data_IF_586535154737
#
_entry.id   IF_586535154737
#
_cell.length_a   1.000
_cell.length_b   1.000
_cell.length_c   1.000
_cell.angle_alpha   90.00
_cell.angle_beta   90.00
_cell.angle_gamma   90.00
#
_symmetry.space_group_name_H-M   'P 1'
#
loop_
_entity.id
_entity.type
_entity.pdbx_description
1 polymer ?
#
# COMPACT_ATOMS: atom_id res chain seq x y z
N UNK A 1 -32.98 -17.00 15.92
CA UNK A 1 -31.90 -17.76 15.33
C UNK A 1 -31.83 -18.12 13.95
N UNK A 2 -31.22 -17.03 13.38
CA UNK A 2 -30.80 -17.39 11.99
C UNK A 2 -29.70 -18.15 11.51
N UNK A 3 -29.98 -19.35 10.80
CA UNK A 3 -28.67 -20.29 10.45
C UNK A 3 -28.09 -19.67 9.70
N UNK A 4 -27.10 -19.71 10.04
CA UNK A 4 -25.54 -19.44 9.34
C UNK A 4 -25.56 -20.56 7.77
N UNK A 5 -26.25 -20.17 6.52
CA UNK A 5 -26.13 -20.86 5.35
C UNK A 5 -24.82 -20.67 4.96
N UNK A 6 -23.64 -21.39 5.07
CA UNK A 6 -22.50 -21.88 4.54
C UNK A 6 -22.84 -22.40 3.18
N UNK A 7 -23.19 -21.94 1.57
CA UNK A 7 -22.83 -22.25 0.86
C UNK A 7 -21.22 -22.40 0.50
N UNK A 8 -20.96 -23.90 1.12
CA UNK A 8 -19.72 -24.33 0.60
C UNK A 8 -19.90 -24.94 -1.37
N UNK A 9 -20.05 -24.23 -2.07
CA UNK A 9 -20.08 -25.01 -3.47
C UNK A 9 -18.80 -25.89 -3.83
N UNK A 10 -19.05 -26.80 -4.23
CA UNK A 10 -18.14 -27.74 -4.32
C UNK A 10 -18.32 -28.01 -6.24
N UNK A 11 -16.68 -27.38 -6.66
CA UNK A 11 -16.22 -27.37 -8.08
C UNK A 11 -15.16 -27.13 -7.23
N UNK A 12 -13.80 -28.28 -7.41
CA UNK A 12 -12.60 -28.26 -7.42
C UNK A 12 -12.19 -27.13 -9.11
N UNK A 13 -11.78 -25.98 -9.03
CA UNK A 13 -10.78 -25.85 -9.47
C UNK A 13 -10.76 -24.44 -8.74
N UNK A 14 -9.98 -24.32 -7.52
CA UNK A 14 -9.50 -23.25 -6.98
C UNK A 14 -9.17 -22.06 -8.04
N UNK A 15 -9.93 -20.91 -7.66
CA UNK A 15 -9.50 -20.04 -8.64
C UNK A 15 -8.36 -19.46 -8.65
N UNK A 16 -7.52 -19.84 -10.12
CA UNK A 16 -6.08 -19.66 -9.95
C UNK A 16 -6.26 -18.72 -9.87
N UNK A 17 -5.19 -18.14 -8.35
CA UNK A 17 -4.62 -16.77 -7.58
C UNK A 17 -4.70 -16.53 -9.18
N UNK A 18 -5.12 -15.43 -9.67
CA UNK A 18 -4.70 -15.08 -10.98
C UNK A 18 -3.59 -13.50 -10.93
N UNK A 19 -2.43 -14.26 -10.77
CA UNK A 19 -1.11 -13.56 -10.91
C UNK A 19 -1.09 -13.62 -12.54
N UNK A 20 -0.60 -12.23 -12.22
CA UNK A 20 -0.07 -11.32 -13.89
C UNK A 20 0.64 -12.71 -14.22
N UNK A 21 0.83 -12.65 -15.88
CA UNK A 21 1.32 -13.97 -16.55
C UNK A 21 2.74 -13.52 -16.28
N UNK A 22 3.70 -14.25 -16.12
CA UNK A 22 4.99 -14.06 -16.28
C UNK A 22 5.20 -13.21 -17.05
N UNK A 23 4.93 -13.34 -18.55
CA UNK A 23 5.22 -12.23 -19.57
C UNK A 23 5.26 -10.98 -19.26
N UNK A 24 4.22 -10.86 -18.48
CA UNK A 24 3.22 -9.66 -18.40
C UNK A 24 4.27 -9.01 -17.40
N UNK A 25 4.69 -9.55 -16.21
CA UNK A 25 5.77 -9.13 -14.85
C UNK A 25 6.84 -8.57 -15.69
N UNK A 26 7.55 -9.39 -16.90
CA UNK A 26 8.66 -9.12 -17.50
C UNK A 26 8.32 -7.47 -18.13
N UNK A 27 7.39 -7.99 -19.30
CA UNK A 27 7.32 -6.31 -19.61
C UNK A 27 6.98 -5.14 -19.17
N UNK A 28 6.58 -5.50 -18.02
CA UNK A 28 6.15 -4.29 -16.55
C UNK A 28 8.07 -3.86 -16.11
N UNK A 29 8.64 -4.77 -16.17
CA UNK A 29 9.86 -4.46 -15.42
C UNK A 29 10.94 -3.82 -16.44
N UNK A 30 10.34 -4.36 -17.59
CA UNK A 30 11.37 -3.77 -19.07
C UNK A 30 10.77 -1.94 -19.10
N UNK A 31 9.54 -1.82 -19.01
CA UNK A 31 9.08 -0.55 -19.25
C UNK A 31 9.28 0.28 -17.97
N UNK A 32 9.27 -0.15 -17.06
CA UNK A 32 9.69 0.17 -15.37
C UNK A 32 11.82 0.52 -15.60
N UNK A 33 12.78 -0.36 -16.15
CA UNK A 33 13.75 0.17 -16.05
C UNK A 33 13.57 1.22 -17.22
N UNK A 34 13.00 1.59 -18.57
CA UNK A 34 13.45 2.50 -19.44
C UNK A 34 13.11 3.77 -18.92
N UNK A 35 12.29 4.12 -17.74
CA UNK A 35 12.17 5.68 -16.88
C UNK A 35 12.72 5.70 -15.63
N UNK A 36 12.94 7.22 -15.69
CA UNK A 36 13.42 8.10 -14.55
C UNK A 36 12.32 7.86 -13.48
N UNK A 37 12.72 7.05 -12.75
CA UNK A 37 11.38 6.73 -11.39
C UNK A 37 11.72 7.44 -10.77
N UNK A 38 10.92 8.30 -9.55
CA UNK A 38 10.91 9.36 -8.28
C UNK A 38 11.21 8.31 -7.17
N UNK A 39 12.42 8.61 -5.96
CA UNK A 39 12.29 7.94 -5.28
C UNK A 39 10.94 7.43 -4.12
N UNK A 40 10.54 6.50 -4.40
CA UNK A 40 8.88 6.31 -4.61
C UNK A 40 8.51 6.66 -2.63
N UNK A 41 9.50 6.57 -1.54
CA UNK A 41 9.01 6.85 -0.39
C UNK A 41 9.22 8.58 -0.09
N UNK A 42 9.56 9.11 -1.12
CA UNK A 42 9.30 10.85 -0.73
C UNK A 42 8.30 11.05 -1.35
N UNK A 43 7.41 10.13 -2.16
CA UNK A 43 5.76 10.69 -2.70
C UNK A 43 4.87 10.82 -1.15
N UNK A 44 4.37 12.09 -1.35
CA UNK A 44 3.03 12.19 -0.52
C UNK A 44 2.20 11.32 -0.26
N UNK A 45 1.75 10.55 -1.39
CA UNK A 45 0.79 9.17 -1.63
C UNK A 45 0.61 8.43 -0.81
N UNK A 46 2.35 7.66 -1.26
CA UNK A 46 3.36 6.47 -1.00
C UNK A 46 2.57 6.00 0.09
N UNK A 47 2.54 6.49 1.67
CA UNK A 47 2.12 5.73 2.36
C UNK A 47 0.79 5.66 2.31
N UNK A 48 -0.42 5.97 1.43
CA UNK A 48 -1.55 6.18 1.01
C UNK A 48 -1.84 4.87 0.25
N UNK A 49 -0.60 4.72 -0.57
CA UNK A 49 -0.78 3.11 -1.37
C UNK A 49 -0.59 1.93 -0.69
N UNK A 50 0.67 2.41 0.24
CA UNK A 50 1.63 1.41 0.69
C UNK A 50 0.02 0.67 1.83
N UNK A 51 -0.83 1.13 2.32
CA UNK A 51 -1.94 0.93 3.11
C UNK A 51 -3.26 -0.04 3.03
N UNK A 52 -2.95 -0.07 1.09
CA UNK A 52 -3.61 -0.68 0.51
C UNK A 52 -2.76 -2.37 -0.31
N UNK A 53 -1.37 -1.87 0.06
CA UNK A 53 -0.61 -2.93 -1.20
C UNK A 53 -0.10 -3.55 0.03
N UNK A 54 -0.45 -4.17 0.91
CA UNK A 54 0.53 -4.80 2.24
C UNK A 54 1.17 -6.01 1.70
N UNK A 55 2.20 -6.08 1.60
CA UNK A 55 3.52 -7.03 1.25
C UNK A 55 4.65 -7.09 1.92
N UNK A 56 5.25 -7.57 2.53
CA UNK A 56 6.36 -8.00 3.83
C UNK A 56 7.79 -7.67 2.26
N UNK A 57 7.24 -8.06 1.17
CA UNK A 57 8.64 -7.69 0.29
C UNK A 57 8.25 -6.27 0.28
N UNK A 58 7.28 -5.05 0.20
CA UNK A 58 7.51 -4.26 0.15
C UNK A 58 8.27 -3.33 1.67
N UNK A 59 7.64 -4.10 2.36
CA UNK A 59 7.72 -2.91 3.58
C UNK A 59 9.65 -3.35 4.09
N UNK A 60 9.94 -4.07 3.72
CA UNK A 60 11.81 -4.98 3.01
C UNK A 60 12.61 -3.83 2.61
N UNK A 61 11.47 -4.12 1.26
CA UNK A 61 12.55 -3.00 0.59
C UNK A 61 12.22 -1.31 0.95
N UNK A 62 10.95 -1.25 1.22
CA UNK A 62 11.11 0.77 1.99
C UNK A 62 11.73 0.67 3.10
N UNK A 63 12.23 0.10 4.21
CA UNK A 63 13.32 0.22 5.30
C UNK A 63 14.71 0.19 4.60
N UNK A 64 15.06 -0.73 3.37
CA UNK A 64 15.82 -0.62 2.85
C UNK A 64 16.74 0.36 2.08
N UNK A 65 15.29 1.08 1.32
CA UNK A 65 15.59 2.30 0.82
C UNK A 65 15.57 3.45 1.73
N UNK A 66 14.69 3.86 2.93
CA UNK A 66 15.03 4.56 3.96
C UNK A 66 16.31 4.70 4.42
N UNK A 67 17.46 3.49 4.65
CA UNK A 67 18.48 3.02 5.20
C UNK A 67 19.30 3.83 4.27
N UNK A 68 19.30 3.43 2.46
CA UNK A 68 20.36 4.46 1.77
C UNK A 68 19.92 5.64 2.19
N UNK A 69 18.78 6.08 2.37
CA UNK A 69 18.42 7.71 2.01
C UNK A 69 19.03 8.26 3.44
N UNK A 70 19.13 7.22 4.63
CA UNK A 70 19.56 8.22 5.55
C UNK A 70 21.00 8.31 5.88
N UNK A 71 22.04 7.18 4.77
CA UNK A 71 23.18 7.34 5.08
C UNK A 71 23.56 8.27 3.68
N UNK A 72 22.63 8.45 2.51
CA UNK A 72 23.40 9.47 1.64
C UNK A 72 23.44 10.80 2.55
N UNK A 73 22.04 10.88 3.45
CA UNK A 73 22.19 12.46 4.22
C UNK A 73 23.47 12.75 5.11
N UNK A 74 23.58 11.90 5.54
CA UNK A 74 25.09 11.55 6.40
C UNK A 74 26.31 11.44 5.88
N UNK A 75 26.55 11.26 4.27
CA UNK A 75 27.60 11.11 3.79
C UNK A 75 27.81 12.80 3.16
N UNK A 76 26.74 12.79 2.64
CA UNK A 76 26.60 14.79 2.77
C UNK A 76 26.69 16.01 3.42
N UNK A 77 26.45 15.34 5.13
CA UNK A 77 26.85 15.83 6.06
C UNK A 77 28.72 15.97 6.37
N UNK A 78 28.67 14.23 6.40
CA UNK A 78 30.25 14.27 6.80
C UNK A 78 31.16 14.99 5.84
N UNK A 79 31.01 15.22 3.92
CA UNK A 79 31.58 15.60 3.50
C UNK A 79 31.72 17.30 3.60
N UNK A 80 30.65 17.91 4.19
CA UNK A 80 30.60 19.12 4.35
C UNK A 80 31.25 19.49 5.42
N UNK A 81 31.57 18.28 6.37
CA UNK A 81 32.34 19.08 7.61
C UNK A 81 33.71 18.61 7.85
N UNK A 82 34.49 17.76 6.89
CA UNK A 82 35.56 17.44 6.57
C UNK A 82 36.18 18.67 5.50
N UNK A 83 35.11 19.22 4.24
CA UNK A 83 35.71 20.60 4.10
C UNK A 83 35.71 21.46 4.58
N UNK A 84 35.03 21.61 6.16
CA UNK A 84 35.22 22.68 7.32
C UNK A 84 37.15 22.73 7.42
N UNK A 85 36.50 21.47 8.21
CA UNK A 85 38.15 21.32 8.52
C UNK A 85 39.75 21.17 7.73
N UNK A 86 39.31 20.90 6.30
CA UNK A 86 40.16 20.96 5.62
C UNK A 86 40.72 22.51 5.76
N UNK A 87 39.87 23.39 5.09
CA UNK A 87 39.77 24.70 4.95
C UNK A 87 40.21 25.52 6.56
N UNK A 88 40.00 24.86 7.85
CA UNK A 88 40.90 25.71 9.03
C UNK A 88 41.96 24.66 8.76
N UNK A 89 42.56 23.81 8.42
CA UNK A 89 43.53 23.19 8.82
C UNK A 89 44.49 23.82 7.70
N UNK A 90 44.57 24.09 6.55
CA UNK A 90 44.96 25.01 5.53
C UNK A 90 45.13 26.22 5.90
N UNK A 91 43.91 27.10 6.77
CA UNK A 91 43.94 28.81 7.45
C UNK A 91 45.49 28.07 8.76
N UNK A 92 45.44 27.40 9.38
CA UNK A 92 46.35 27.04 10.25
C UNK A 92 47.92 26.83 9.72
N UNK A 93 47.90 26.00 8.41
CA UNK A 93 49.27 25.75 7.69
C UNK A 93 49.87 27.31 7.40
N UNK A 94 49.22 28.23 6.70
CA UNK A 94 49.40 29.06 5.97
C UNK A 94 49.79 30.11 7.12
N UNK A 95 48.76 30.01 8.30
CA UNK A 95 49.49 31.47 9.48
C UNK A 95 50.76 30.64 10.35
N UNK A 96 51.14 29.08 10.39
CA UNK A 96 52.34 29.17 11.22
C UNK A 96 53.66 29.23 10.29
N UNK A 97 53.28 29.04 8.93
CA UNK A 97 54.36 29.42 7.36
C UNK A 97 54.23 30.68 7.12
N UNK A 98 53.95 31.65 7.69
CA UNK A 98 53.88 33.34 7.51
C UNK A 98 55.03 33.56 9.15
N UNK A 99 54.90 32.77 10.06
CA UNK A 99 55.43 33.55 11.23
C UNK A 99 56.82 32.84 11.60
N UNK A 100 57.27 32.36 10.54
CA UNK A 100 58.72 31.90 9.95
C UNK A 100 59.59 32.45 11.61
N UNK A 101 59.70 31.76 12.57
CA UNK A 101 60.97 31.78 13.67
C UNK A 101 61.05 30.25 14.43
N UNK A 102 61.88 30.22 13.95
CA UNK A 102 62.84 28.54 13.63
C UNK A 102 62.11 28.14 15.57
N UNK A 103 61.21 27.40 16.08
CA UNK A 103 60.68 27.10 17.12
C UNK A 103 60.28 25.62 17.16
N UNK A 104 60.94 24.60 17.32
CA UNK A 104 60.50 23.30 17.26
C UNK A 104 59.23 22.73 17.64
N UNK A 105 58.66 23.23 18.38
CA UNK A 105 57.26 23.40 19.18
C UNK A 105 56.15 23.64 17.52
N UNK A 106 56.47 24.90 16.46
CA UNK A 106 55.75 25.36 15.22
C UNK A 106 56.26 24.30 14.42
N UNK A 107 56.98 23.68 14.19
CA UNK A 107 57.71 22.73 13.51
C UNK A 107 56.82 21.56 13.48
N UNK A 108 56.87 20.79 14.46
CA UNK A 108 55.36 19.69 14.93
C UNK A 108 54.29 20.09 14.80
N UNK A 109 53.70 20.93 14.90
CA UNK A 109 52.57 22.02 14.88
C UNK A 109 52.15 21.84 13.39
N UNK A 110 52.81 22.36 12.47
CA UNK A 110 52.89 22.50 11.34
C UNK A 110 52.46 20.80 10.48
N UNK A 111 53.54 20.05 11.33
CA UNK A 111 53.99 18.53 10.33
C UNK A 111 52.50 18.20 10.67
N UNK A 112 52.39 17.91 11.65
CA UNK A 112 50.70 17.60 12.35
C UNK A 112 49.42 18.31 11.79
N UNK A 113 49.20 19.51 11.34
CA UNK A 113 48.24 20.06 10.39
C UNK A 113 48.52 19.47 9.42
N UNK A 114 50.03 19.35 8.09
CA UNK A 114 49.62 18.81 7.46
C UNK A 114 49.34 16.94 7.07
N UNK A 115 49.61 16.36 8.03
CA UNK A 115 49.18 15.24 8.00
C UNK A 115 47.79 14.97 8.44
N UNK A 116 47.22 15.94 9.21
CA UNK A 116 46.07 15.54 8.94
C UNK A 116 44.96 16.35 7.90
N UNK A 117 45.75 17.27 7.28
CA UNK A 117 45.27 17.23 5.82
C UNK A 117 44.88 16.51 4.83
N UNK A 118 46.40 15.86 4.96
CA UNK A 118 46.46 14.90 3.96
C UNK A 118 45.02 13.84 3.81
N UNK A 119 44.97 13.31 5.36
CA UNK A 119 44.19 12.57 5.84
C UNK A 119 42.33 12.95 5.80
N UNK A 120 42.24 14.28 5.80
CA UNK A 120 41.33 14.75 5.63
C UNK A 120 40.48 14.88 4.28
N UNK A 121 41.90 15.13 3.00
CA UNK A 121 42.08 14.57 1.92
C UNK A 121 40.99 13.05 1.19
N UNK A 122 42.04 12.09 1.65
CA UNK A 122 42.10 10.73 1.59
C UNK A 122 40.32 10.34 2.28
N UNK A 123 40.16 11.05 3.63
CA UNK A 123 38.66 10.96 3.73
C UNK A 123 37.46 11.27 2.98
N UNK A 124 37.42 12.81 2.24
CA UNK A 124 36.70 13.06 1.24
C UNK A 124 36.92 11.95 0.20
N UNK A 125 37.94 11.97 -0.55
CA UNK A 125 38.15 10.98 -1.39
C UNK A 125 37.42 9.45 -0.98
N UNK A 126 37.32 9.28 -0.38
CA UNK A 126 36.87 7.81 0.33
C UNK A 126 34.79 7.88 0.27
N UNK A 127 34.54 9.45 0.80
CA UNK A 127 33.11 9.46 1.14
C UNK A 127 32.79 10.31 -0.58
N UNK A 128 33.47 10.53 -1.22
CA UNK A 128 33.16 10.54 -2.47
C UNK A 128 32.53 9.52 -3.06
N UNK A 129 33.42 8.36 -3.55
CA UNK A 129 32.89 7.14 -3.86
C UNK A 129 32.42 6.46 -3.38
N UNK A 130 32.06 6.64 -1.94
CA UNK A 130 30.86 5.98 -1.08
C UNK A 130 29.46 6.64 -1.65
N UNK A 131 29.68 8.41 -1.98
CA UNK A 131 28.30 8.79 -2.27
C UNK A 131 27.64 8.13 -3.92
N UNK A 132 28.89 7.72 -4.94
CA UNK A 132 28.64 7.52 -6.08
C UNK A 132 27.69 5.82 -5.92
N UNK A 133 28.62 5.48 -4.94
CA UNK A 133 28.02 3.89 -5.06
C UNK A 133 26.73 3.55 -4.25
N UNK A 134 26.11 4.80 -3.58
CA UNK A 134 24.93 4.96 -2.46
C UNK A 134 23.89 5.38 -3.62
N UNK A 135 24.10 6.29 -4.48
CA UNK A 135 23.18 6.77 -5.80
C UNK A 135 22.65 5.07 -6.42
N UNK A 136 23.89 4.54 -6.70
CA UNK A 136 23.23 3.10 -7.74
C UNK A 136 22.64 2.24 -7.04
N UNK A 137 23.16 2.05 -5.60
CA UNK A 137 21.83 0.97 -4.72
C UNK A 137 21.19 1.85 -4.29
N UNK A 138 20.49 3.38 -4.50
CA UNK A 138 19.38 3.87 -4.40
C UNK A 138 18.40 3.26 -4.85
N UNK A 139 18.83 3.97 -6.81
CA UNK A 139 18.46 3.76 -8.14
C UNK A 139 17.64 2.27 -8.13
N UNK A 140 18.88 1.24 -7.64
CA UNK A 140 18.42 0.12 -8.02
C UNK A 140 17.16 -0.52 -6.91
N UNK A 141 17.83 -0.49 -5.45
CA UNK A 141 16.38 -0.48 -4.31
C UNK A 141 15.47 0.05 -4.51
N UNK A 142 15.11 1.10 -4.89
CA UNK A 142 14.03 2.10 -5.21
C UNK A 142 13.19 1.49 -6.83
N UNK A 143 13.65 0.85 -7.76
CA UNK A 143 13.47 0.19 -9.04
C UNK A 143 12.82 -1.13 -8.42
N UNK A 144 13.31 -2.44 -7.46
CA UNK A 144 12.66 -2.86 -6.80
C UNK A 144 11.93 -2.52 -6.12
N UNK A 145 11.93 -1.79 -5.31
CA UNK A 145 10.26 -1.51 -4.41
C UNK A 145 9.45 -1.06 -5.61
N UNK A 146 10.00 0.13 -6.49
CA UNK A 146 9.05 -0.01 -7.69
C UNK A 146 8.00 -0.82 -7.86
N UNK A 147 8.77 -1.61 -8.45
CA UNK A 147 8.78 -3.12 -9.45
C UNK A 147 7.68 -4.10 -9.29
N UNK A 148 7.47 -3.79 -7.57
CA UNK A 148 6.79 -5.07 -6.43
C UNK A 148 5.96 -4.04 -5.92
N UNK A 149 5.76 -3.13 -6.07
CA UNK A 149 4.35 -1.99 -5.59
C UNK A 149 3.76 -2.10 -7.18
N UNK A 150 4.31 -2.06 -8.32
CA UNK A 150 2.96 -1.80 -9.37
C UNK A 150 1.92 -3.29 -9.50
N UNK A 151 3.24 -4.44 -9.41
CA UNK A 151 2.72 -6.08 -9.51
C UNK A 151 1.72 -5.95 -8.92
N UNK A 152 2.01 -5.50 -7.36
CA UNK A 152 0.86 -6.05 -6.29
C UNK A 152 -0.31 -4.99 -6.69
N UNK A 153 -0.10 -3.66 -7.31
CA UNK A 153 -1.03 -2.77 -7.13
C UNK A 153 -1.90 -3.49 -8.48
N UNK A 154 -1.65 -3.64 -9.82
CA UNK A 154 -2.41 -3.90 -10.51
C UNK A 154 -3.20 -5.25 -10.51
N UNK A 155 -2.26 -6.36 -9.71
CA UNK A 155 -3.12 -7.60 -9.27
C UNK A 155 -4.30 -7.46 -8.22
N UNK A 156 -4.33 -6.62 -7.19
CA UNK A 156 -5.13 -6.02 -6.51
C UNK A 156 -6.54 -5.46 -7.21
N UNK A 157 -6.23 -4.13 -8.15
CA UNK A 157 -6.95 -4.10 -9.01
C UNK A 157 -7.82 -4.61 -9.81
N UNK A 158 -7.25 -5.38 -9.90
CA UNK A 158 -7.82 -6.61 -11.04
C UNK A 158 -8.37 -7.72 -10.39
N UNK A 159 -8.52 -8.11 -9.50
CA UNK A 159 -9.32 -8.90 -8.35
C UNK A 159 -10.39 -8.12 -7.90
N UNK A 160 -10.31 -6.33 -7.24
CA UNK A 160 -11.43 -5.48 -6.98
C UNK A 160 -12.37 -5.74 -8.11
N UNK A 161 -11.86 -5.35 -9.75
CA UNK A 161 -12.97 -5.28 -10.96
C UNK A 161 -13.72 -6.54 -10.83
N UNK A 162 -13.21 -7.80 -10.70
CA UNK A 162 -13.81 -8.77 -10.95
C UNK A 162 -14.84 -9.12 -9.85
N UNK A 163 -14.58 -8.93 -8.54
CA UNK A 163 -15.39 -8.59 -7.43
C UNK A 163 -16.56 -7.41 -7.45
N UNK A 164 -15.96 -6.58 -8.22
CA UNK A 164 -17.31 -5.55 -8.32
C UNK A 164 -17.95 -6.37 -9.73
N UNK A 165 -17.96 -6.77 -10.76
CA UNK A 165 -18.52 -7.53 -11.57
C UNK A 165 -19.38 -7.85 -11.05
N UNK A 166 -19.04 -9.03 -10.28
CA UNK A 166 -19.58 -10.13 -9.84
C UNK A 166 -20.90 -10.00 -8.48
N UNK A 167 -20.61 -8.98 -7.80
CA UNK A 167 -21.29 -8.23 -7.13
C UNK A 167 -22.17 -7.41 -8.12
N UNK A 168 -21.94 -6.77 -9.06
CA UNK A 168 -23.05 -6.18 -9.64
C UNK A 168 -23.65 -7.32 -10.44
N UNK A 169 -24.05 -8.36 -10.96
CA UNK A 169 -24.43 -9.12 -11.23
C UNK A 169 -25.50 -9.97 -10.25
N UNK A 170 -25.16 -10.66 -8.92
CA UNK A 170 -25.48 -10.69 -7.91
C UNK A 170 -26.66 -9.45 -7.16
N UNK A 171 -26.14 -8.38 -7.30
CA UNK A 171 -27.27 -7.37 -7.06
C UNK A 171 -28.47 -7.41 -7.92
N UNK A 172 -28.60 -7.38 -9.42
CA UNK A 172 -29.21 -7.62 -10.58
C UNK A 172 -30.43 -8.50 -10.07
N UNK A 173 -29.77 -9.83 -9.81
CA UNK A 173 -30.61 -10.91 -9.92
C UNK A 173 -31.19 -10.91 -8.38
N UNK A 174 -30.79 -10.18 -7.42
CA UNK A 174 -31.59 -10.08 -6.05
C UNK A 174 -32.69 -8.87 -5.96
N UNK A 175 -32.36 -8.26 -7.28
CA UNK A 175 -33.60 -6.93 -7.35
C UNK A 175 -34.50 -7.87 -8.23
N UNK A 176 -34.39 -8.82 -9.56
CA UNK A 176 -34.87 -9.27 -9.94
C UNK A 176 -35.71 -10.12 -9.11
N UNK A 177 -35.42 -11.00 -8.36
CA UNK A 177 -36.26 -11.57 -7.15
C UNK A 177 -37.01 -10.98 -6.68
N UNK A 178 -36.19 -10.08 -6.05
CA UNK A 178 -37.43 -8.96 -4.73
C UNK A 178 -38.59 -8.69 -5.97
N UNK A 179 -38.35 -8.40 -6.73
CA UNK A 179 -39.42 -7.72 -8.12
C UNK A 179 -40.48 -9.14 -8.07
N UNK A 180 -40.16 -10.12 -8.11
CA UNK A 180 -41.07 -11.20 -8.28
C UNK A 180 -41.59 -11.54 -6.98
N UNK A 181 -41.19 -11.86 -5.90
CA UNK A 181 -41.52 -11.80 -4.40
C UNK A 181 -42.58 -11.09 -3.98
N UNK A 182 -42.17 -9.90 -4.03
CA UNK A 182 -43.26 -8.72 -4.45
C UNK A 182 -44.59 -8.92 -4.86
N UNK A 183 -44.36 -8.74 -5.95
CA UNK A 183 -45.43 -9.39 -7.18
C UNK A 183 -46.45 -10.70 -6.54
N UNK A 184 -45.86 -11.62 -6.33
CA UNK A 184 -46.34 -12.62 -5.49
C UNK A 184 -47.12 -12.33 -3.99
N UNK A 185 -46.85 -11.42 -3.80
CA UNK A 185 -47.30 -10.84 -1.94
C UNK A 185 -48.08 -9.89 -2.65
N UNK A 186 -48.36 -9.36 -3.41
CA UNK A 186 -49.69 -8.49 -3.86
C UNK A 186 -50.59 -9.33 -4.27
N UNK A 187 -50.24 -10.59 -5.04
CA UNK A 187 -51.51 -11.29 -5.25
C UNK A 187 -52.15 -12.26 -4.31
N UNK A 188 -51.57 -12.02 -2.98
CA UNK A 188 -52.03 -12.86 -1.85
C UNK A 188 -52.46 -12.04 -0.97
N UNK A 189 -51.82 -11.24 -0.84
CA UNK A 189 -52.95 -9.73 -0.16
C UNK A 189 -54.01 -9.32 -0.71
N UNK A 190 -54.20 -9.24 -2.25
CA UNK A 190 -55.58 -9.22 -2.71
C UNK A 190 -56.11 -10.01 -2.60
N UNK A 191 -55.94 -11.81 -2.72
CA UNK A 191 -57.14 -12.43 -2.73
C UNK A 191 -57.18 -12.62 -0.87
N UNK A 192 -56.50 -12.69 -0.38
CA UNK A 192 -57.07 -12.90 1.24
C UNK A 192 -57.48 -11.72 1.54
N UNK A 193 -57.99 -10.64 0.97
CA UNK A 193 -59.25 -9.09 0.99
C UNK A 193 -59.90 -9.66 0.25
N UNK A 194 -60.23 -10.18 -0.94
CA UNK A 194 -61.24 -10.47 -1.32
C UNK A 194 -62.27 -11.95 -0.61
N UNK A 195 -61.27 -12.46 -0.36
CA UNK A 195 -62.04 -13.97 0.56
C UNK A 195 -62.36 -13.58 1.88
N UNK A 196 -61.84 -12.93 2.44
CA UNK A 196 -62.20 -11.92 3.58
C UNK A 196 -63.35 -11.34 3.85
N UNK A 197 -63.45 -10.13 2.56
CA UNK A 197 -64.61 -9.91 2.21
C UNK A 197 -65.34 -10.31 1.80
N UNK A 198 -65.57 -11.22 1.31
CA UNK A 198 -66.59 -11.98 0.83
C UNK A 198 -66.96 -13.03 1.42
N UNK A 199 -66.52 -13.68 2.93
CA UNK A 199 -66.68 -14.24 4.02
C UNK A 199 -67.99 -13.17 4.63
N UNK A 200 -67.28 -11.70 5.05
CA UNK A 200 -68.14 -11.07 6.10
C UNK A 200 -69.51 -10.31 4.89
N UNK A 201 -69.35 -10.38 3.96
CA UNK A 201 -70.83 -10.24 3.26
C UNK A 201 -71.77 -11.44 3.45
N UNK A 202 -71.79 -12.28 2.85
CA UNK A 202 -72.13 -13.77 3.32
C UNK A 202 -72.68 -14.13 4.96
N UNK A 203 -71.65 -13.87 5.67
CA UNK A 203 -72.15 -14.82 7.36
C UNK A 203 -72.28 -13.60 8.22
N UNK A 204 -71.61 -12.53 7.95
CA UNK A 204 -71.97 -10.73 8.34
C UNK A 204 -70.83 -10.61 9.56
N UNK A 205 -70.53 -10.03 9.36
CA UNK A 205 -69.38 -8.93 10.53
C UNK A 205 -69.10 -9.62 11.98
N UNK A 206 -70.34 -10.01 12.47
CA UNK A 206 -70.10 -10.69 14.09
C UNK A 206 -69.89 -11.97 14.02
N UNK A 207 -70.25 -12.92 13.21
CA UNK A 207 -69.67 -14.64 12.90
C UNK A 207 -68.49 -14.62 12.41
N UNK A 208 -67.45 -13.44 11.19
CA UNK A 208 -66.51 -14.07 11.09
C UNK A 208 -65.71 -13.32 12.29
N UNK A 209 -65.87 -12.38 12.94
CA UNK A 209 -64.68 -12.11 14.27
C UNK A 209 -65.40 -13.59 15.08
N UNK A 210 -66.30 -13.94 15.16
CA UNK A 210 -65.90 -15.56 16.34
C UNK A 210 -65.33 -16.42 15.19
N UNK A 211 -65.11 -16.50 14.17
CA UNK A 211 -64.50 -17.48 13.62
C UNK A 211 -62.58 -17.08 13.24
N UNK A 212 -62.74 -16.15 13.38
CA UNK A 212 -60.96 -15.57 13.33
C UNK A 212 -60.69 -16.01 14.65
N UNK A 213 -61.36 -15.82 15.82
CA UNK A 213 -60.62 -16.24 17.19
C UNK A 213 -60.99 -17.71 17.30
N UNK A 214 -61.09 -18.56 16.80
CA UNK A 214 -61.30 -19.87 16.66
C UNK A 214 -59.67 -20.03 15.75
N UNK A 215 -59.96 -19.82 14.11
CA UNK A 215 -58.65 -19.91 13.79
C UNK A 215 -57.55 -19.91 13.93
N UNK A 216 -57.41 -17.73 14.78
CA UNK A 216 -56.21 -17.38 15.34
C UNK A 216 -55.21 -18.02 16.41
N UNK A 217 -56.35 -18.74 17.42
CA UNK A 217 -55.83 -19.29 18.93
C UNK A 217 -55.27 -20.60 18.12
N UNK A 218 -55.09 -21.13 16.84
CA UNK A 218 -54.13 -22.36 16.67
C UNK A 218 -52.83 -21.63 15.81
N UNK A 219 -52.57 -20.70 16.01
CA UNK A 219 -50.99 -20.15 15.76
C UNK A 219 -49.64 -20.00 17.42
N UNK A 220 -50.30 -19.96 18.06
CA UNK A 220 -49.42 -19.51 19.48
C UNK A 220 -49.12 -20.98 20.40
N UNK A 221 -48.88 -22.18 19.48
CA UNK A 221 -48.33 -23.49 19.93
C UNK A 221 -47.40 -23.77 18.91
#
# INVERSE_FOLDING_TARGET
MFKKFRLRNKNNEEPESLSLYEDDIEQIKILLTTKELPVLILDPNWYKIKQLVVNKNIEALEVKVNEILQRRGQIQVDISDYNKKKQSLIGKILKISEQVQTNIDEAIALTEAKEALIHANDTIALLEVEAQDIEADLDQSNLELVESTVITTYSQMKDCKEESTTLDQEIQNLRNELLQKTSQKKVCDKKYTELYQYLHNIVGYEYVNKMDKIAGAKKDD
#
